data_IF_824107748500
#
_entry.id   IF_824107748500
#
_cell.length_a   1.000
_cell.length_b   1.000
_cell.length_c   1.000
_cell.angle_alpha   90.00
_cell.angle_beta   90.00
_cell.angle_gamma   90.00
#
_symmetry.space_group_name_H-M   'P 1'
#
loop_
_entity.id
_entity.type
_entity.pdbx_description
1 polymer ?
#
# COMPACT_ATOMS: atom_id res chain seq x y z
N UNK A 1 30.45 37.10 25.15
CA UNK A 1 30.80 36.06 24.12
C UNK A 1 30.19 34.55 24.72
N UNK A 2 28.61 34.19 23.82
CA UNK A 2 28.21 33.15 24.32
C UNK A 2 28.55 31.92 23.35
N UNK A 3 28.75 30.95 23.23
CA UNK A 3 29.46 30.30 22.49
C UNK A 3 28.22 29.86 21.54
N UNK A 4 28.43 29.02 20.55
CA UNK A 4 27.14 28.49 20.04
C UNK A 4 26.88 27.58 20.08
N UNK A 5 25.53 27.36 20.61
CA UNK A 5 24.63 26.56 20.56
C UNK A 5 24.27 25.47 19.71
N UNK A 6 25.16 24.16 19.96
CA UNK A 6 25.30 23.18 19.14
C UNK A 6 24.45 22.49 19.37
N UNK A 7 23.15 22.65 18.74
CA UNK A 7 22.09 21.59 18.08
C UNK A 7 22.52 20.30 18.62
N UNK A 8 21.66 19.07 19.23
CA UNK A 8 22.13 18.38 18.78
C UNK A 8 21.58 17.47 17.65
N UNK A 9 22.50 16.83 17.00
CA UNK A 9 22.13 16.31 15.52
C UNK A 9 21.08 15.01 15.98
N UNK A 10 19.76 15.33 15.31
CA UNK A 10 18.87 14.24 16.11
C UNK A 10 19.14 12.94 15.07
N UNK A 11 19.93 12.52 14.65
CA UNK A 11 20.05 11.73 14.07
C UNK A 11 21.60 10.71 14.56
N UNK A 12 21.97 10.98 15.17
CA UNK A 12 23.37 10.74 15.65
C UNK A 12 23.48 8.68 16.31
N UNK A 13 21.85 8.19 16.11
CA UNK A 13 21.59 7.17 17.09
C UNK A 13 20.83 5.97 15.34
N UNK A 14 20.44 6.57 14.76
CA UNK A 14 20.30 5.81 13.70
C UNK A 14 21.82 5.35 12.97
N UNK A 15 22.31 4.83 12.93
CA UNK A 15 23.66 4.05 12.71
C UNK A 15 22.90 2.73 12.04
N UNK A 16 24.03 2.33 11.07
CA UNK A 16 23.55 1.24 10.15
C UNK A 16 23.32 -0.17 11.07
N UNK A 17 24.06 -0.01 11.89
CA UNK A 17 24.46 -1.40 12.83
C UNK A 17 23.31 -1.88 14.05
N UNK A 18 22.74 -0.64 14.38
CA UNK A 18 21.55 -0.23 15.13
C UNK A 18 20.37 -0.39 14.52
N UNK A 19 19.73 -0.04 13.80
CA UNK A 19 19.05 -0.30 12.31
C UNK A 19 18.94 -1.70 11.72
N UNK A 20 20.12 -2.57 11.48
CA UNK A 20 20.37 -4.06 11.75
C UNK A 20 19.79 -5.05 13.12
N UNK A 21 20.02 -3.95 14.06
CA UNK A 21 19.89 -4.86 15.91
C UNK A 21 18.05 -4.81 15.99
N UNK A 22 17.55 -3.80 15.40
CA UNK A 22 16.14 -3.10 15.54
C UNK A 22 15.33 -4.37 14.54
N UNK A 23 15.55 -4.02 13.36
CA UNK A 23 15.16 -4.88 12.21
C UNK A 23 15.44 -6.17 11.99
N UNK A 24 16.56 -7.08 12.97
CA UNK A 24 16.53 -8.42 13.73
C UNK A 24 15.49 -8.47 14.59
N UNK A 25 15.41 -8.01 15.56
CA UNK A 25 14.71 -8.26 16.89
C UNK A 25 13.13 -8.41 16.16
N UNK A 26 13.10 -7.03 15.59
CA UNK A 26 11.25 -7.18 14.62
C UNK A 26 11.55 -8.48 13.85
N UNK A 27 11.82 -8.57 13.00
CA UNK A 27 12.34 -10.09 11.91
C UNK A 27 11.95 -11.18 12.91
N UNK A 28 12.54 -11.15 13.53
CA UNK A 28 12.63 -12.56 14.78
C UNK A 28 11.07 -12.17 15.80
N UNK A 29 11.21 -11.30 16.13
CA UNK A 29 9.40 -11.31 17.11
C UNK A 29 8.49 -11.44 15.91
N UNK A 30 8.47 -10.65 15.02
CA UNK A 30 6.81 -10.87 14.14
C UNK A 30 6.82 -11.93 13.58
N UNK A 31 7.65 -12.72 12.79
CA UNK A 31 8.06 -14.27 12.70
C UNK A 31 7.82 -15.11 13.13
N UNK A 32 8.16 -14.90 14.39
CA UNK A 32 8.09 -16.38 15.64
C UNK A 32 6.51 -16.17 16.08
N UNK A 33 6.03 -14.75 16.42
CA UNK A 33 4.10 -14.77 16.71
C UNK A 33 3.59 -15.70 15.46
N UNK A 34 4.20 -15.17 14.10
CA UNK A 34 3.49 -15.72 12.74
C UNK A 34 2.84 -17.24 13.11
N UNK A 35 4.61 -17.69 13.70
CA UNK A 35 4.44 -19.05 13.16
C UNK A 35 4.22 -19.90 14.24
N UNK A 36 4.32 -19.21 15.24
CA UNK A 36 3.28 -19.87 16.83
C UNK A 36 1.77 -19.65 16.59
N UNK A 37 1.21 -18.59 16.27
CA UNK A 37 0.35 -18.64 15.69
C UNK A 37 -0.55 -19.92 14.55
N UNK A 38 -0.02 -19.82 13.93
CA UNK A 38 -0.71 -20.70 12.18
C UNK A 38 -0.20 -22.02 13.18
N UNK A 39 0.63 -22.46 13.86
CA UNK A 39 0.64 -23.82 14.33
C UNK A 39 0.11 -25.04 14.76
N UNK A 40 -1.11 -24.69 14.36
CA UNK A 40 -1.97 -25.51 15.30
C UNK A 40 -2.69 -26.10 13.88
N UNK A 41 -3.40 -27.52 14.38
CA UNK A 41 -3.86 -28.55 13.27
C UNK A 41 -4.75 -28.03 12.70
N UNK A 42 -5.66 -28.20 11.53
CA UNK A 42 -6.83 -27.63 10.48
C UNK A 42 -6.39 -26.51 10.44
N UNK A 43 -7.47 -25.68 9.97
CA UNK A 43 -7.92 -24.58 8.97
C UNK A 43 -7.56 -23.74 9.94
N UNK A 44 -8.21 -23.80 11.31
CA UNK A 44 -8.23 -22.10 12.71
C UNK A 44 -6.44 -21.81 13.08
N UNK A 45 -6.49 -20.82 13.34
CA UNK A 45 -5.01 -20.35 14.12
C UNK A 45 -5.27 -19.70 15.38
N UNK A 46 -4.48 -20.28 16.54
CA UNK A 46 -5.00 -20.15 18.26
C UNK A 46 -5.35 -19.19 18.26
N UNK A 47 -6.11 -18.10 17.63
CA UNK A 47 -6.66 -17.13 17.77
C UNK A 47 -8.28 -17.31 17.89
N UNK A 48 -8.52 -18.39 16.94
CA UNK A 48 -9.86 -18.38 16.20
C UNK A 48 -10.13 -18.71 14.98
N UNK A 49 -8.92 -17.80 14.27
CA UNK A 49 -9.56 -17.21 13.26
C UNK A 49 -8.97 -18.38 12.32
N UNK A 50 -9.72 -17.91 10.61
CA UNK A 50 -9.46 -18.77 9.68
C UNK A 50 -7.76 -18.21 9.19
N UNK A 51 -6.98 -19.16 8.59
CA UNK A 51 -5.51 -19.07 8.43
C UNK A 51 -5.64 -18.69 7.06
N UNK A 52 -5.44 -17.40 6.93
CA UNK A 52 -5.59 -16.32 5.79
C UNK A 52 -6.79 -15.77 5.48
N UNK A 53 -6.88 -15.27 6.37
CA UNK A 53 -8.70 -14.71 6.65
C UNK A 53 -9.19 -14.25 5.07
N UNK A 54 -7.88 -12.94 4.61
CA UNK A 54 -8.90 -12.53 3.92
C UNK A 54 -8.17 -13.12 2.42
N UNK A 55 -7.51 -14.05 2.10
CA UNK A 55 -7.30 -15.19 1.18
C UNK A 55 -8.88 -15.74 0.53
N UNK A 56 -9.68 -15.99 1.78
CA UNK A 56 -10.98 -16.61 1.89
C UNK A 56 -11.78 -15.48 0.56
N UNK A 57 -11.79 -14.76 0.84
CA UNK A 57 -12.57 -13.85 -0.14
C UNK A 57 -12.15 -14.51 -1.80
N UNK A 58 -11.13 -14.18 -1.77
CA UNK A 58 -10.32 -14.55 -3.18
C UNK A 58 -10.59 -15.70 -3.65
N UNK A 59 -10.50 -17.01 -2.98
CA UNK A 59 -10.69 -18.00 -2.84
C UNK A 59 -12.19 -18.42 -3.27
N UNK A 60 -12.60 -17.64 -2.76
CA UNK A 60 -14.46 -17.75 -2.66
C UNK A 60 -14.78 -16.99 -4.05
N UNK A 61 -14.30 -16.09 -4.60
CA UNK A 61 -14.29 -14.95 -6.02
C UNK A 61 -14.15 -15.88 -6.86
N UNK A 62 -12.89 -16.57 -6.66
CA UNK A 62 -12.31 -17.56 -7.90
C UNK A 62 -13.11 -18.94 -8.14
N UNK A 63 -13.97 -19.25 -6.96
CA UNK A 63 -14.62 -20.22 -6.92
C UNK A 63 -16.08 -20.18 -7.55
N UNK A 64 -16.36 -19.11 -7.30
CA UNK A 64 -17.50 -18.85 -7.80
C UNK A 64 -16.88 -18.51 -9.48
N UNK A 65 -16.51 -18.09 -10.00
CA UNK A 65 -16.02 -17.86 -11.30
C UNK A 65 -15.77 -19.23 -12.24
N UNK A 66 -14.82 -19.97 -11.29
CA UNK A 66 -15.22 -21.23 -11.68
C UNK A 66 -16.31 -22.00 -12.29
N UNK A 67 -17.41 -21.96 -11.32
CA UNK A 67 -18.96 -22.42 -10.97
C UNK A 67 -19.62 -21.41 -12.21
N UNK A 68 -19.19 -20.49 -12.80
CA UNK A 68 -19.62 -19.42 -13.54
C UNK A 68 -20.65 -18.72 -12.88
N UNK A 69 -21.06 -18.21 -11.72
CA UNK A 69 -22.00 -17.86 -10.85
C UNK A 69 -21.68 -16.68 -10.91
N UNK A 70 -21.70 -15.73 -11.82
CA UNK A 70 -21.24 -14.43 -11.69
C UNK A 70 -22.31 -13.36 -10.83
N UNK A 71 -23.69 -13.77 -10.78
CA UNK A 71 -24.75 -13.26 -10.24
C UNK A 71 -24.69 -13.52 -8.64
N UNK A 72 -23.94 -14.45 -8.25
CA UNK A 72 -23.14 -14.74 -6.98
C UNK A 72 -21.79 -13.81 -6.54
N UNK A 73 -21.19 -12.60 -7.31
CA UNK A 73 -20.02 -12.24 -7.06
C UNK A 73 -20.17 -10.78 -6.13
N UNK A 74 -21.68 -10.08 -5.96
CA UNK A 74 -22.31 -9.10 -5.47
C UNK A 74 -23.04 -8.84 -4.57
N UNK A 75 -23.22 -10.58 -4.21
CA UNK A 75 -24.37 -10.91 -3.25
C UNK A 75 -23.67 -11.39 -1.97
N UNK A 76 -23.89 -11.05 -0.65
CA UNK A 76 -23.04 -11.06 0.55
C UNK A 76 -23.22 -12.58 0.99
N UNK A 77 -24.49 -12.62 1.25
CA UNK A 77 -25.30 -14.07 1.55
C UNK A 77 -24.87 -15.49 0.79
N UNK A 78 -24.94 -15.11 -0.84
CA UNK A 78 -24.70 -16.23 -1.71
C UNK A 78 -23.28 -15.97 -1.32
N UNK A 79 -22.31 -15.21 -1.23
CA UNK A 79 -20.82 -15.46 -1.22
C UNK A 79 -20.39 -16.55 -0.08
N UNK A 80 -21.42 -15.81 1.16
CA UNK A 80 -21.04 -16.64 2.64
C UNK A 80 -21.20 -17.72 2.56
N UNK A 81 -22.88 -18.29 2.13
CA UNK A 81 -22.81 -19.69 1.76
C UNK A 81 -21.71 -20.62 0.84
N UNK A 82 -21.64 -19.54 -0.03
CA UNK A 82 -21.11 -20.39 -1.28
C UNK A 82 -19.37 -20.69 -0.23
N UNK A 83 -18.82 -19.96 0.35
CA UNK A 83 -17.68 -20.04 1.12
C UNK A 83 -17.70 -21.36 2.20
N UNK A 84 -18.90 -21.31 2.88
CA UNK A 84 -19.09 -22.20 3.93
C UNK A 84 -19.25 -23.41 3.40
N UNK A 85 -19.79 -23.67 2.11
CA UNK A 85 -19.70 -25.00 1.30
C UNK A 85 -18.67 -25.38 0.83
N UNK A 86 -17.74 -24.52 0.73
CA UNK A 86 -16.13 -25.43 0.12
C UNK A 86 -15.04 -25.24 1.43
N UNK A 87 -15.19 -24.19 2.13
CA UNK A 87 -14.73 -24.32 3.35
C UNK A 87 -15.40 -24.11 5.04
N UNK A 88 -15.77 -25.06 5.20
CA UNK A 88 -16.74 -25.42 6.63
C UNK A 88 -16.65 -24.36 7.53
N UNK A 89 -14.98 -24.17 7.64
CA UNK A 89 -14.42 -23.66 9.10
C UNK A 89 -14.99 -22.26 8.76
N UNK A 90 -15.42 -22.01 7.19
CA UNK A 90 -15.44 -20.33 7.09
C UNK A 90 -17.44 -19.79 7.41
N UNK A 91 -17.98 -20.83 8.04
CA UNK A 91 -19.30 -20.51 8.28
C UNK A 91 -19.38 -19.04 9.02
N UNK A 92 -20.49 -17.92 8.39
CA UNK A 92 -20.45 -16.98 9.28
C UNK A 92 -19.35 -15.34 8.65
N UNK A 93 -18.00 -16.53 8.06
CA UNK A 93 -17.56 -15.56 7.65
C UNK A 93 -17.98 -14.48 6.26
N UNK A 94 -17.95 -13.32 6.28
CA UNK A 94 -18.54 -12.26 5.14
C UNK A 94 -17.58 -11.40 4.91
N UNK A 95 -17.51 -11.18 3.73
CA UNK A 95 -16.51 -10.06 2.90
C UNK A 95 -17.27 -8.86 2.04
N UNK A 96 -17.07 -7.69 2.41
CA UNK A 96 -17.73 -6.86 0.83
C UNK A 96 -17.08 -7.15 -0.26
N UNK A 97 -18.27 -7.18 -0.88
CA UNK A 97 -17.92 -7.32 -2.72
C UNK A 97 -17.08 -6.32 -3.18
N UNK A 98 -15.99 -6.04 -2.99
CA UNK A 98 -15.66 -4.39 -3.50
C UNK A 98 -14.68 -4.45 -4.67
N UNK A 99 -14.21 -6.02 -5.29
CA UNK A 99 -13.44 -5.99 -5.98
C UNK A 99 -14.01 -5.88 -7.41
N UNK A 100 -13.57 -5.52 -8.98
CA UNK A 100 -14.45 -5.39 -9.74
C UNK A 100 -14.27 -7.14 -10.17
N UNK A 101 -15.40 -7.45 -11.50
CA UNK A 101 -15.35 -8.58 -11.62
C UNK A 101 -14.30 -9.56 -12.34
N UNK A 102 -13.10 -8.70 -12.91
CA UNK A 102 -12.06 -9.94 -13.29
C UNK A 102 -11.45 -10.25 -12.12
N UNK A 103 -11.40 -9.81 -11.40
CA UNK A 103 -10.32 -10.40 -10.00
C UNK A 103 -10.75 -11.86 -9.75
N UNK A 104 -12.46 -12.23 -9.86
CA UNK A 104 -12.09 -13.47 -9.34
C UNK A 104 -11.98 -14.58 -10.48
N UNK A 105 -11.81 -14.00 -11.72
CA UNK A 105 -11.13 -14.67 -12.58
C UNK A 105 -10.21 -14.73 -12.88
N UNK A 106 -8.83 -13.98 -12.26
CA UNK A 106 -7.62 -14.01 -11.57
C UNK A 106 -7.19 -15.11 -10.76
N UNK A 107 -8.57 -15.35 -9.73
CA UNK A 107 -8.31 -16.41 -8.97
C UNK A 107 -8.65 -17.81 -9.41
N UNK A 108 -9.40 -17.71 -10.52
CA UNK A 108 -10.03 -19.16 -10.79
C UNK A 108 -9.19 -20.28 -10.64
N UNK A 109 -7.91 -19.62 -11.07
CA UNK A 109 -6.46 -21.30 -10.55
C UNK A 109 -6.45 -21.37 -9.44
N UNK A 110 -6.31 -20.47 -8.27
CA UNK A 110 -6.24 -20.86 -7.11
C UNK A 110 -7.72 -22.03 -6.65
N UNK A 111 -8.20 -21.51 -7.18
CA UNK A 111 -10.05 -22.30 -6.70
C UNK A 111 -9.75 -23.85 -7.07
N UNK A 112 -8.84 -23.97 -8.33
CA UNK A 112 -8.69 -25.73 -8.08
C UNK A 112 -8.02 -26.45 -6.97
N UNK A 113 -7.66 -26.07 -6.40
CA UNK A 113 -6.57 -26.52 -5.36
C UNK A 113 -7.92 -26.83 -4.28
N UNK A 114 -7.24 -27.15 -2.95
CA UNK A 114 -8.07 -27.28 -2.34
C UNK A 114 -7.81 -25.83 -0.78
N UNK A 115 -8.40 -25.54 -0.31
CA UNK A 115 -8.13 -24.18 0.27
C UNK A 115 -6.47 -23.80 1.04
N UNK A 116 -5.98 -25.70 2.01
CA UNK A 116 -4.68 -25.03 2.16
C UNK A 116 -4.02 -24.83 1.03
N UNK A 117 -4.04 -25.72 0.23
CA UNK A 117 -2.80 -25.71 -0.96
C UNK A 117 -2.92 -24.41 -1.51
N UNK A 118 -4.43 -23.94 -2.09
CA UNK A 118 -4.34 -22.51 -2.72
C UNK A 118 -3.61 -21.16 -1.66
N UNK A 119 -4.02 -21.19 -0.64
CA UNK A 119 -3.46 -20.26 0.37
C UNK A 119 -2.32 -20.67 0.41
N UNK A 120 -1.23 -22.02 0.61
CA UNK A 120 -0.21 -21.85 0.37
C UNK A 120 0.68 -21.42 -0.75
N UNK A 121 0.23 -21.68 -1.83
CA UNK A 121 0.49 -21.47 -3.50
C UNK A 121 0.33 -19.75 -3.30
N UNK A 122 -0.94 -19.38 -2.90
CA UNK A 122 -0.66 -17.86 -2.77
C UNK A 122 0.41 -17.00 -1.90
N UNK A 123 0.42 -17.34 -0.73
CA UNK A 123 1.52 -16.35 0.05
C UNK A 123 2.81 -16.98 -0.64
N UNK A 124 3.10 -17.66 -1.08
CA UNK A 124 4.52 -18.04 -1.75
C UNK A 124 4.30 -17.06 -2.79
N UNK A 125 3.39 -17.25 -3.57
CA UNK A 125 3.43 -16.24 -5.09
C UNK A 125 3.57 -14.74 -4.36
N UNK A 126 2.87 -14.58 -3.23
CA UNK A 126 2.90 -12.63 -2.85
C UNK A 126 4.28 -12.73 -2.11
N UNK A 127 5.09 -13.18 -1.62
CA UNK A 127 5.96 -13.55 -0.75
C UNK A 127 7.55 -13.66 -2.23
N UNK A 128 7.05 -14.32 -3.37
CA UNK A 128 8.20 -13.78 -4.52
C UNK A 128 7.91 -12.58 -4.71
N UNK A 129 6.77 -11.86 -5.59
CA UNK A 129 6.51 -10.78 -5.70
C UNK A 129 7.06 -9.10 -5.03
N UNK A 130 6.75 -9.77 -3.55
CA UNK A 130 7.35 -9.06 -2.74
C UNK A 130 8.86 -8.93 -2.76
N UNK A 131 9.67 -10.07 -2.77
CA UNK A 131 11.02 -10.56 -2.92
C UNK A 131 11.80 -9.69 -4.29
N UNK A 132 10.54 -10.44 -5.56
CA UNK A 132 11.25 -9.40 -6.45
C UNK A 132 11.60 -7.54 -6.91
N UNK A 133 10.49 -7.41 -6.21
CA UNK A 133 10.22 -5.66 -6.08
C UNK A 133 11.14 -5.05 -5.46
N UNK A 134 11.43 -5.55 -4.30
CA UNK A 134 12.64 -5.53 -3.42
C UNK A 134 14.19 -5.77 -3.81
N UNK A 135 14.23 -6.97 -4.71
CA UNK A 135 15.52 -6.91 -5.37
C UNK A 135 15.97 -5.99 -6.31
N UNK A 136 14.69 -6.12 -7.32
CA UNK A 136 14.77 -4.93 -8.40
C UNK A 136 14.87 -3.57 -7.92
N UNK A 137 14.34 -3.22 -7.24
CA UNK A 137 14.14 -1.63 -6.94
C UNK A 137 15.80 -1.08 -6.00
N UNK A 138 16.26 -2.49 -5.09
CA UNK A 138 17.57 -2.27 -4.28
C UNK A 138 18.86 -2.49 -5.48
N UNK A 139 18.66 -3.23 -6.42
CA UNK A 139 19.50 -3.27 -7.53
C UNK A 139 19.52 -1.66 -8.57
N UNK A 140 18.67 -1.23 -8.44
CA UNK A 140 18.52 0.39 -8.88
C UNK A 140 18.60 1.48 -8.03
N UNK A 141 19.47 1.20 -6.77
CA UNK A 141 19.93 2.06 -5.71
C UNK A 141 21.61 1.33 -5.42
N UNK A 142 22.08 2.06 -5.89
CA UNK A 142 23.54 2.25 -6.01
C UNK A 142 24.37 2.39 -4.95
N UNK A 143 23.81 2.87 -3.68
CA UNK A 143 24.64 3.10 -2.81
C UNK A 143 24.02 2.47 -1.64
N UNK A 144 23.26 1.42 -2.01
CA UNK A 144 22.85 0.52 -1.10
C UNK A 144 23.14 -1.04 -1.36
N UNK A 145 24.00 -0.88 -2.11
CA UNK A 145 24.61 -2.10 -2.68
C UNK A 145 25.43 -3.21 -1.96
N UNK A 146 26.15 -2.05 -1.02
CA UNK A 146 27.20 -2.78 0.04
C UNK A 146 26.42 -2.97 1.20
N UNK A 147 25.33 -2.44 1.64
CA UNK A 147 24.39 -2.43 2.14
C UNK A 147 23.21 -4.04 2.67
N UNK A 148 23.52 -4.54 1.76
CA UNK A 148 22.39 -6.29 1.01
C UNK A 148 21.83 -6.66 2.82
N UNK A 149 22.87 -6.81 3.30
CA UNK A 149 22.29 -7.55 4.42
C UNK A 149 21.31 -6.38 5.70
N UNK A 150 21.70 -5.16 5.45
CA UNK A 150 20.81 -4.52 6.33
C UNK A 150 19.19 -4.53 5.46
N UNK A 151 19.52 -4.24 3.95
CA UNK A 151 18.23 -4.15 3.41
C UNK A 151 17.40 -5.62 3.15
N UNK A 152 18.09 -6.71 3.30
CA UNK A 152 17.33 -7.97 3.57
C UNK A 152 16.30 -7.93 4.84
N UNK A 153 17.46 -7.61 5.68
CA UNK A 153 16.59 -7.77 7.50
C UNK A 153 15.63 -6.53 7.46
N UNK A 154 15.89 -5.50 6.90
CA UNK A 154 14.33 -4.43 7.13
C UNK A 154 13.52 -4.81 6.16
N UNK A 155 13.87 -5.71 4.66
CA UNK A 155 12.57 -5.92 4.01
C UNK A 155 12.02 -7.39 4.83
N UNK A 156 12.60 -7.98 5.62
CA UNK A 156 11.59 -8.92 6.43
C UNK A 156 11.01 -8.75 7.65
N UNK A 157 11.83 -7.62 8.51
CA UNK A 157 11.10 -6.82 9.25
C UNK A 157 9.72 -5.94 9.17
N UNK A 158 9.44 -5.69 7.60
CA UNK A 158 8.46 -4.46 7.28
C UNK A 158 7.23 -5.15 8.10
N UNK A 159 6.65 -4.34 8.20
CA UNK A 159 5.25 -4.99 9.77
C UNK A 159 4.28 -4.99 8.08
N UNK A 160 3.99 -4.17 7.19
CA UNK A 160 3.03 -4.07 6.12
C UNK A 160 3.22 -5.66 5.69
N UNK A 161 4.54 -5.71 5.21
CA UNK A 161 4.94 -7.31 4.43
C UNK A 161 4.74 -8.52 5.43
N UNK A 162 4.95 -8.18 6.80
CA UNK A 162 3.77 -9.62 7.48
C UNK A 162 2.53 -9.41 7.55
N UNK A 163 1.80 -7.99 7.87
CA UNK A 163 0.18 -8.46 7.59
C UNK A 163 -0.35 -8.99 5.94
N UNK A 164 0.72 -8.59 4.97
CA UNK A 164 0.52 -9.00 3.75
C UNK A 164 0.41 -10.63 4.03
N UNK A 165 1.29 -11.34 4.19
CA UNK A 165 1.01 -12.86 4.00
C UNK A 165 0.40 -13.46 4.96
N UNK A 166 0.56 -12.59 6.61
CA UNK A 166 -0.80 -12.98 7.73
C UNK A 166 -1.84 -13.18 6.74
N UNK A 167 -2.55 -12.46 6.31
CA UNK A 167 -3.92 -12.02 6.18
C UNK A 167 -4.23 -12.36 4.79
N UNK A 168 -3.30 -13.31 3.76
CA UNK A 168 -3.27 -13.47 2.54
C UNK A 168 -3.95 -12.56 1.59
N UNK A 169 -3.61 -11.12 1.90
CA UNK A 169 -3.84 -9.66 1.14
C UNK A 169 -2.97 -9.58 -0.46
N UNK A 170 -3.92 -8.46 -1.35
CA UNK A 170 -3.40 -8.91 -2.92
C UNK A 170 -2.56 -7.48 -2.76
N UNK A 171 -1.97 -6.53 -2.09
CA UNK A 171 -1.41 -6.04 -1.74
C UNK A 171 0.47 -5.86 -2.80
N UNK A 172 0.96 -7.02 -2.89
CA UNK A 172 1.54 -7.65 -3.73
C UNK A 172 1.81 -7.11 -5.04
N UNK A 173 0.45 -7.29 -5.52
CA UNK A 173 -0.18 -6.87 -6.74
C UNK A 173 -0.15 -5.61 -7.38
N UNK A 174 -0.40 -4.75 -6.70
CA UNK A 174 -0.31 -2.94 -6.63
C UNK A 174 0.98 -2.87 -6.40
N UNK A 175 1.98 -3.58 -5.56
CA UNK A 175 3.28 -3.32 -5.20
C UNK A 175 4.66 -3.45 -6.56
N UNK A 176 3.69 -4.46 -7.51
CA UNK A 176 4.15 -4.85 -8.64
C UNK A 176 3.58 -4.00 -9.55
N UNK A 177 2.74 -3.54 -9.60
CA UNK A 177 1.70 -2.31 -10.55
C UNK A 177 3.06 -0.79 -10.57
N UNK A 178 3.45 -0.42 -8.92
CA UNK A 178 3.89 0.55 -8.53
C UNK A 178 5.46 0.37 -9.26
N UNK A 179 6.18 -0.72 -8.77
CA UNK A 179 7.55 -0.98 -9.03
C UNK A 179 7.55 -0.93 -10.46
N UNK A 180 6.61 -1.54 -11.65
CA UNK A 180 6.81 -1.48 -13.36
C UNK A 180 6.90 -0.33 -13.61
N UNK A 181 5.84 0.56 -13.20
CA UNK A 181 5.42 2.02 -13.11
C UNK A 181 6.72 2.95 -13.31
N UNK A 182 7.23 2.79 -11.50
CA UNK A 182 8.59 3.21 -11.99
C UNK A 182 9.67 2.86 -12.71
N UNK A 183 10.07 2.24 -13.51
CA UNK A 183 10.99 1.05 -13.48
C UNK A 183 10.65 1.98 -15.34
N UNK A 184 9.24 1.91 -15.58
CA UNK A 184 9.03 2.04 -17.38
C UNK A 184 9.38 3.88 -17.37
N UNK A 185 8.97 4.41 -16.03
CA UNK A 185 8.74 6.17 -16.10
C UNK A 185 10.75 6.48 -16.13
N UNK A 186 11.21 5.41 -15.68
CA UNK A 186 13.03 5.85 -15.31
C UNK A 186 13.14 5.96 -17.07
N UNK A 187 12.79 4.54 -17.52
CA UNK A 187 12.55 4.18 -19.16
C UNK A 187 12.63 4.97 -19.75
N UNK A 188 11.58 6.32 -19.49
CA UNK A 188 11.01 7.25 -20.51
C UNK A 188 9.77 6.64 -21.59
N UNK A 189 9.60 5.23 -20.68
CA UNK A 189 8.25 4.52 -21.35
C UNK A 189 6.99 4.84 -20.76
N UNK A 190 6.26 6.60 -20.99
CA UNK A 190 5.36 6.43 -20.15
C UNK A 190 3.97 5.72 -20.55
N UNK A 191 3.49 5.57 -21.89
CA UNK A 191 2.24 4.82 -22.10
C UNK A 191 2.51 3.46 -20.85
N UNK A 192 3.75 2.57 -21.11
CA UNK A 192 4.08 1.49 -20.21
C UNK A 192 3.99 1.41 -18.75
N UNK A 193 4.42 3.31 -18.47
CA UNK A 193 4.18 2.93 -16.90
C UNK A 193 2.73 3.52 -16.68
N UNK A 194 1.81 3.83 -17.42
CA UNK A 194 0.32 4.05 -17.52
C UNK A 194 -0.17 2.92 -17.61
N UNK A 195 0.06 1.68 -18.46
CA UNK A 195 -0.33 0.38 -18.76
C UNK A 195 -0.30 -0.38 -17.45
N UNK A 196 1.07 -0.60 -16.76
CA UNK A 196 0.98 -0.61 -15.62
C UNK A 196 0.24 -0.28 -13.75
N UNK A 197 0.15 1.22 -14.10
CA UNK A 197 -0.68 1.92 -13.26
C UNK A 197 -2.57 1.29 -13.23
N UNK A 198 -2.56 1.56 -14.83
CA UNK A 198 -3.87 0.49 -14.76
C UNK A 198 -4.57 -0.57 -14.33
N UNK A 199 -3.36 -1.13 -14.49
CA UNK A 199 -3.60 -2.73 -13.58
C UNK A 199 -4.18 -2.64 -12.00
N UNK A 200 -4.18 -1.42 -11.38
CA UNK A 200 -4.86 -0.52 -9.70
C UNK A 200 -6.31 -1.29 -10.02
N UNK A 201 -6.57 -0.77 -11.41
CA UNK A 201 -8.08 -1.28 -11.31
C UNK A 201 -9.00 -2.19 -10.19
N UNK A 202 -7.92 -3.53 -9.98
CA UNK A 202 -9.00 -4.09 -8.97
C UNK A 202 -8.53 -3.23 -7.27
N UNK A 203 -7.58 -2.53 -7.08
CA UNK A 203 -7.83 -1.53 -5.76
C UNK A 203 -7.93 0.10 -6.56
N UNK A 204 -8.74 0.47 -7.06
CA UNK A 204 -8.86 1.61 -7.52
C UNK A 204 -8.61 3.40 -6.53
N UNK A 205 -8.06 3.06 -5.35
CA UNK A 205 -8.07 3.79 -4.52
C UNK A 205 -6.39 3.98 -4.19
N UNK A 206 -5.82 3.45 -4.83
CA UNK A 206 -4.14 3.53 -4.84
C UNK A 206 -4.11 3.94 -6.03
N UNK A 207 -4.76 4.51 -6.87
CA UNK A 207 -4.59 4.63 -8.49
C UNK A 207 -4.69 6.40 -8.10
N UNK A 208 -5.30 6.74 -6.93
CA UNK A 208 -6.03 8.41 -6.80
C UNK A 208 -4.81 9.23 -6.93
N UNK A 209 -3.93 9.10 -6.38
CA UNK A 209 -2.67 9.75 -6.32
C UNK A 209 -1.79 10.05 -8.06
N UNK A 210 -1.64 8.87 -8.18
CA UNK A 210 -1.21 9.13 -9.47
C UNK A 210 -2.08 9.39 -10.91
N UNK A 211 -3.21 9.06 -10.48
CA UNK A 211 -4.34 9.58 -11.33
C UNK A 211 -4.37 11.20 -11.75
N UNK A 212 -4.38 12.09 -10.04
CA UNK A 212 -4.21 13.64 -9.81
C UNK A 212 -3.01 13.73 -10.71
N UNK A 213 -1.62 13.61 -10.27
CA UNK A 213 -0.62 14.02 -10.67
C UNK A 213 -0.33 13.92 -12.40
N UNK A 214 -1.15 12.70 -12.90
CA UNK A 214 -0.79 12.95 -14.43
C UNK A 214 -1.66 13.43 -14.95
N UNK A 215 -3.59 13.73 -14.40
CA UNK A 215 -3.81 14.60 -15.42
C UNK A 215 -3.33 15.96 -14.63
N UNK A 216 -3.01 16.58 -13.72
CA UNK A 216 -2.74 17.92 -13.61
C UNK A 216 -0.94 18.10 -13.92
N UNK A 217 -0.75 17.12 -14.86
CA UNK A 217 0.58 17.35 -15.60
C UNK A 217 0.21 16.76 -16.77
N UNK A 218 -0.47 16.63 -17.25
CA UNK A 218 -1.19 16.32 -18.88
C UNK A 218 -0.36 15.44 -18.94
N UNK A 219 -0.01 14.54 -18.92
CA UNK A 219 0.82 13.31 -19.47
C UNK A 219 -0.15 12.25 -19.93
N UNK A 220 -0.77 12.32 -20.88
CA UNK A 220 -1.52 11.63 -22.47
C UNK A 220 -0.97 10.72 -22.47
N UNK A 221 0.42 10.09 -22.38
CA UNK A 221 0.67 8.90 -22.54
C UNK A 221 0.80 7.82 -21.20
N UNK A 222 0.84 8.61 -19.99
CA UNK A 222 0.58 7.74 -18.96
C UNK A 222 -0.99 7.51 -18.43
N UNK A 223 -1.86 8.68 -18.89
CA UNK A 223 -3.53 8.14 -19.04
C UNK A 223 -3.57 7.28 -20.00
N UNK A 224 -3.25 7.28 -21.24
CA UNK A 224 -3.82 6.62 -22.38
C UNK A 224 -3.51 5.53 -21.87
N UNK A 225 -1.93 4.97 -21.72
CA UNK A 225 -2.01 3.74 -20.77
C UNK A 225 -2.42 2.99 -19.77
N UNK A 226 -3.12 4.06 -19.06
CA UNK A 226 -4.09 3.66 -17.56
C UNK A 226 -4.90 3.40 -17.95
N UNK A 227 -6.35 4.17 -18.77
CA UNK A 227 -7.24 3.62 -19.46
C UNK A 227 -7.64 2.70 -20.16
N UNK A 228 -6.60 2.62 -21.07
CA UNK A 228 -6.31 1.03 -21.96
C UNK A 228 -6.31 -0.11 -21.01
N UNK A 229 -5.65 0.04 -20.26
CA UNK A 229 -5.38 -1.19 -18.96
C UNK A 229 -6.61 -1.54 -18.57
N UNK A 230 -7.00 -0.63 -17.55
CA UNK A 230 -8.17 -0.86 -17.32
C UNK A 230 -9.32 -1.42 -17.91
N UNK A 231 -9.65 -0.44 -18.87
CA UNK A 231 -10.55 -0.77 -20.00
C UNK A 231 -10.66 -2.42 -19.86
N UNK A 232 -9.17 -2.72 -20.76
CA UNK A 232 -9.04 -4.58 -21.38
C UNK A 232 -9.53 -5.36 -19.91
N UNK A 233 -9.41 -4.84 -19.07
CA UNK A 233 -9.31 -6.01 -17.57
C UNK A 233 -11.26 -5.77 -17.43
N UNK A 234 -11.63 -5.11 -17.86
CA UNK A 234 -12.75 -4.68 -17.47
C UNK A 234 -13.49 -5.37 -18.48
N UNK A 235 -13.13 -5.40 -19.84
CA UNK A 235 -13.88 -6.20 -21.18
C UNK A 235 -13.53 -7.44 -20.88
N UNK A 236 -12.49 -7.98 -20.57
CA UNK A 236 -12.78 -9.43 -20.13
C UNK A 236 -13.62 -10.02 -19.24
N UNK A 237 -13.69 -9.27 -18.53
CA UNK A 237 -14.55 -9.40 -17.03
C UNK A 237 -15.87 -9.77 -17.70
N UNK A 238 -16.40 -8.69 -18.71
CA UNK A 238 -17.59 -8.24 -19.51
C UNK A 238 -17.73 -9.25 -20.22
N UNK A 239 -16.66 -9.67 -21.41
CA UNK A 239 -17.26 -10.95 -22.39
C UNK A 239 -17.35 -12.35 -21.16
N UNK A 240 -16.54 -12.70 -20.24
CA UNK A 240 -16.41 -13.97 -19.06
C UNK A 240 -18.04 -13.67 -18.68
N UNK A 241 -18.81 -12.71 -18.00
CA UNK A 241 -19.74 -12.89 -17.41
C UNK A 241 -20.92 -12.37 -17.70
N UNK A 242 -20.88 -11.27 -18.83
CA UNK A 242 -22.18 -10.39 -19.04
C UNK A 242 -22.00 -9.38 -18.81
N UNK A 243 -22.76 -8.50 -18.86
CA UNK A 243 -23.17 -7.12 -18.51
C UNK A 243 -23.41 -7.01 -16.55
N UNK A 244 -23.81 -7.82 -16.43
CA UNK A 244 -24.65 -8.28 -15.11
C UNK A 244 -23.70 -7.74 -14.20
N UNK A 245 -22.55 -8.62 -13.69
CA UNK A 245 -21.45 -8.52 -12.86
C UNK A 245 -20.75 -6.78 -12.78
N UNK A 246 -20.62 -6.33 -13.75
CA UNK A 246 -20.07 -5.24 -14.00
C UNK A 246 -21.32 -4.07 -13.44
N UNK A 247 -22.45 -4.34 -14.21
CA UNK A 247 -23.05 -3.30 -13.33
C UNK A 247 -23.42 -3.14 -11.46
N UNK A 248 -23.66 -4.59 -11.10
CA UNK A 248 -23.47 -4.92 -9.86
C UNK A 248 -22.65 -4.18 -9.00
N UNK A 249 -21.00 -4.47 -10.03
CA UNK A 249 -20.05 -4.11 -9.26
C UNK A 249 -20.05 -2.41 -9.00
N UNK A 250 -20.40 -1.50 -9.96
CA UNK A 250 -21.07 -0.41 -9.95
C UNK A 250 -21.66 0.29 -9.06
N UNK A 251 -23.22 -0.29 -8.97
CA UNK A 251 -23.99 -0.45 -7.88
C UNK A 251 -23.10 -0.52 -6.01
N UNK A 252 -22.44 -1.29 -6.18
CA UNK A 252 -21.80 -1.23 -5.18
C UNK A 252 -21.10 -0.15 -4.47
N UNK A 253 -20.30 -0.08 -5.38
CA UNK A 253 -19.02 1.25 -5.77
C UNK A 253 -19.78 2.49 -5.37
N UNK A 254 -21.40 2.94 -5.82
CA UNK A 254 -21.98 4.13 -5.47
C UNK A 254 -23.01 4.02 -4.52
N UNK A 255 -22.82 2.92 -3.73
CA UNK A 255 -23.25 3.06 -2.36
C UNK A 255 -22.55 2.36 -1.05
N UNK A 256 -20.85 2.61 -1.44
CA UNK A 256 -19.56 2.32 -0.50
C UNK A 256 -19.86 2.72 0.68
N UNK A 257 -20.58 4.32 0.82
CA UNK A 257 -20.73 5.04 1.83
C UNK A 257 -21.44 4.92 2.84
N UNK A 258 -22.78 3.54 2.78
CA UNK A 258 -23.52 3.43 3.66
C UNK A 258 -22.68 2.05 4.11
N UNK A 259 -21.59 1.23 3.53
CA UNK A 259 -21.19 0.19 3.76
C UNK A 259 -19.73 0.43 4.75
N UNK A 260 -19.36 1.64 4.62
CA UNK A 260 -17.79 2.15 5.67
C UNK A 260 -17.98 1.00 6.95
N UNK A 261 -18.78 1.18 8.02
CA UNK A 261 -18.66 0.71 8.99
C UNK A 261 -18.50 -0.65 8.76
N UNK A 262 -18.58 -1.17 8.00
CA UNK A 262 -18.27 -2.73 7.59
C UNK A 262 -17.01 -3.02 6.72
N UNK A 263 -16.56 -2.25 6.40
CA UNK A 263 -15.32 -2.05 5.70
C UNK A 263 -14.32 -1.62 6.27
N UNK A 264 -14.82 -1.14 7.15
CA UNK A 264 -13.56 -0.80 8.27
C UNK A 264 -13.84 -1.08 9.99
N UNK A 265 -13.91 -2.54 10.31
CA UNK A 265 -14.53 -3.14 11.41
C UNK A 265 -13.25 -2.52 12.76
N UNK A 266 -12.08 -2.40 12.36
CA UNK A 266 -10.74 -1.82 13.02
C UNK A 266 -10.06 -1.09 12.41
N UNK A 267 -10.56 0.42 12.33
CA UNK A 267 -10.06 2.00 11.65
C UNK A 267 -8.78 1.76 12.25
N UNK A 268 -8.12 1.90 13.91
CA UNK A 268 -7.00 1.62 14.07
C UNK A 268 -5.88 0.84 13.55
N UNK A 269 -6.08 -0.04 12.28
CA UNK A 269 -5.45 -1.05 10.98
C UNK A 269 -5.53 -0.20 9.83
N UNK A 270 -6.08 1.24 10.10
CA UNK A 270 -6.04 2.02 8.39
C UNK A 270 -5.05 2.56 8.39
N UNK A 271 -4.27 3.61 7.68
CA UNK A 271 -3.23 4.31 7.27
C UNK A 271 -3.23 5.16 6.71
N UNK A 272 -4.67 5.92 6.81
CA UNK A 272 -4.82 7.22 5.44
C UNK A 272 -5.23 8.11 6.52
N UNK A 273 -5.38 9.56 5.71
CA UNK A 273 -5.55 11.21 6.36
C UNK A 273 -7.42 10.81 6.59
N UNK A 274 -8.51 10.11 5.76
CA UNK A 274 -9.80 9.88 6.24
C UNK A 274 -9.68 9.11 7.40
N UNK A 275 -9.42 8.23 7.57
CA UNK A 275 -9.09 7.23 8.77
C UNK A 275 -8.86 8.13 9.76
N UNK A 276 -8.16 8.82 9.50
CA UNK A 276 -6.79 9.79 10.99
C UNK A 276 -8.31 10.88 11.49
N UNK A 277 -8.70 11.59 10.89
CA UNK A 277 -9.34 12.18 10.93
C UNK A 277 -10.52 11.57 11.54
N UNK A 278 -11.32 10.72 10.98
CA UNK A 278 -12.67 10.03 11.60
C UNK A 278 -12.31 9.42 13.36
N UNK A 279 -11.39 8.66 13.23
CA UNK A 279 -10.66 8.79 14.62
C UNK A 279 -10.16 9.92 15.89
N UNK A 280 -9.88 10.40 15.17
CA UNK A 280 -9.76 12.29 16.12
C UNK A 280 -10.34 13.03 16.46
N UNK A 281 -11.65 12.99 15.52
CA UNK A 281 -12.74 13.70 15.19
C UNK A 281 -14.17 13.25 15.74
N UNK A 282 -14.85 13.21 16.55
CA UNK A 282 -16.12 12.41 16.68
C UNK A 282 -17.47 13.51 15.83
N UNK A 283 -16.74 13.90 15.19
CA UNK A 283 -17.55 14.81 14.45
C UNK A 283 -18.10 14.29 13.02
N UNK A 284 -18.44 13.77 12.09
CA UNK A 284 -18.33 13.50 10.44
C UNK A 284 -18.22 14.10 9.49
N UNK A 285 -18.86 15.55 9.98
CA UNK A 285 -18.86 16.48 8.97
C UNK A 285 -17.02 17.29 8.99
N UNK A 286 -16.82 17.64 10.22
CA UNK A 286 -16.06 18.23 10.76
C UNK A 286 -14.59 17.47 10.34
N UNK A 287 -15.00 15.83 10.73
CA UNK A 287 -13.87 15.16 10.26
C UNK A 287 -13.31 14.59 8.40
N UNK A 288 -14.22 14.93 7.73
CA UNK A 288 -14.29 14.77 6.37
C UNK A 288 -13.71 16.52 5.99
N UNK A 289 -14.58 17.42 6.36
CA UNK A 289 -14.05 18.85 5.97
C UNK A 289 -12.36 18.61 6.01
N UNK A 290 -11.63 18.10 6.96
CA UNK A 290 -10.17 17.94 7.61
C UNK A 290 -9.56 17.32 6.76
N UNK A 291 -10.51 16.35 6.59
CA UNK A 291 -9.65 15.46 5.39
C UNK A 291 -9.59 15.64 4.12
N UNK A 292 -10.75 16.53 3.65
CA UNK A 292 -11.25 17.01 2.18
C UNK A 292 -10.01 18.09 2.31
N UNK A 293 -9.59 19.25 3.28
CA UNK A 293 -8.76 19.95 3.43
C UNK A 293 -7.18 19.43 3.42
N UNK A 294 -6.52 18.11 4.22
CA UNK A 294 -5.20 17.77 4.14
C UNK A 294 -4.99 16.97 2.89
N UNK A 295 -6.17 16.69 2.21
CA UNK A 295 -5.77 15.62 0.80
C UNK A 295 -5.50 16.86 -0.18
N UNK A 296 -6.13 17.87 -0.32
CA UNK A 296 -5.84 19.10 -1.42
C UNK A 296 -4.39 19.44 -0.81
N UNK A 297 -4.37 19.47 0.49
CA UNK A 297 -2.66 20.21 0.88
C UNK A 297 -1.36 18.82 0.54
N UNK A 298 -2.12 17.65 0.73
CA UNK A 298 -1.26 16.52 -0.06
C UNK A 298 -1.05 16.50 -1.57
N UNK A 299 -2.31 16.43 -2.33
CA UNK A 299 -2.17 16.58 -3.51
C UNK A 299 -1.27 17.45 -4.18
N UNK A 300 -1.44 19.21 -3.59
CA UNK A 300 -0.58 20.04 -4.47
C UNK A 300 0.69 20.37 -3.97
N UNK A 301 1.27 19.28 -2.69
CA UNK A 301 2.39 18.54 -2.51
C UNK A 301 3.08 18.30 -3.16
N UNK A 302 2.22 17.37 -3.85
CA UNK A 302 2.68 15.83 -4.64
C UNK A 302 3.02 16.50 -5.91
N UNK A 303 2.09 17.44 -6.36
CA UNK A 303 1.90 17.62 -7.75
C UNK A 303 3.25 19.00 -7.80
N UNK A 304 3.07 19.76 -6.58
CA UNK A 304 4.88 20.36 -6.47
C UNK A 304 6.15 19.71 -6.86
N UNK A 305 6.32 18.95 -5.70
CA UNK A 305 7.45 17.72 -5.82
C UNK A 305 7.48 17.04 -7.51
N UNK A 306 6.19 16.80 -7.68
CA UNK A 306 6.69 16.13 -9.30
C UNK A 306 7.19 17.08 -10.39
N UNK A 307 6.54 18.57 -10.42
CA UNK A 307 6.99 19.43 -11.10
C UNK A 307 8.15 19.79 -10.87
N UNK A 308 9.25 19.63 -9.76
CA UNK A 308 10.13 19.94 -9.46
C UNK A 308 11.27 19.24 -10.49
N UNK A 309 12.41 19.99 -10.03
CA UNK A 309 13.59 19.17 -10.98
C UNK A 309 14.46 18.00 -9.40
N UNK A 310 13.70 17.64 -8.77
CA UNK A 310 14.02 16.22 -7.84
C UNK A 310 14.35 15.55 -8.53
N UNK A 311 15.84 14.69 -8.41
CA UNK A 311 15.61 13.20 -9.20
C UNK A 311 14.20 12.52 -9.08
N UNK A 312 14.03 11.80 -10.24
CA UNK A 312 12.41 10.70 -10.45
C UNK A 312 12.48 10.12 -8.77
N UNK A 313 13.86 9.32 -8.18
CA UNK A 313 13.27 8.49 -7.33
C UNK A 313 12.92 8.98 -6.17
N UNK A 314 12.93 10.35 -6.22
CA UNK A 314 12.24 11.27 -4.63
C UNK A 314 11.65 11.40 -5.03
N UNK A 315 10.91 12.10 -6.17
CA UNK A 315 9.74 12.39 -7.06
C UNK A 315 8.52 11.56 -6.86
N UNK A 316 8.90 10.05 -7.20
CA UNK A 316 8.21 8.96 -7.32
C UNK A 316 7.82 8.46 -5.88
N UNK A 317 9.08 8.45 -4.76
CA UNK A 317 8.63 8.34 -3.50
C UNK A 317 7.36 9.25 -2.31
N UNK A 318 7.84 10.64 -2.99
CA UNK A 318 6.68 11.35 -2.68
C UNK A 318 5.09 10.97 -3.24
N UNK A 319 5.23 10.64 -4.47
CA UNK A 319 3.92 9.71 -5.09
C UNK A 319 3.42 8.95 -4.31
N UNK A 320 4.20 7.95 -3.99
CA UNK A 320 3.92 6.63 -3.59
C UNK A 320 3.52 6.98 -1.69
N UNK A 321 3.90 7.78 -0.70
CA UNK A 321 3.38 8.74 0.22
C UNK A 321 1.83 9.27 0.48
N UNK A 322 1.84 9.63 -0.86
CA UNK A 322 0.77 10.67 -1.40
C UNK A 322 -0.07 9.94 -1.57
N UNK A 323 0.05 8.68 -2.24
CA UNK A 323 -0.74 7.27 -2.50
C UNK A 323 -1.32 6.77 -1.13
N UNK A 324 -0.55 6.49 -0.25
CA UNK A 324 -1.08 6.26 1.28
C UNK A 324 -2.21 7.26 2.21
N UNK A 325 -1.67 8.63 2.00
CA UNK A 325 -2.64 9.56 2.39
C UNK A 325 -3.65 9.75 1.97
N UNK A 326 -3.57 9.77 0.45
CA UNK A 326 -4.76 10.17 -0.32
C UNK A 326 -5.79 9.44 -0.44
N UNK A 327 -5.86 8.13 0.17
CA UNK A 327 -6.56 6.63 0.03
C UNK A 327 -7.36 6.65 0.57
N UNK A 328 -8.97 6.34 0.44
CA UNK A 328 -9.76 6.67 0.99
C UNK A 328 -10.22 5.73 1.95
N UNK A 329 -9.77 4.50 1.69
CA UNK A 329 -9.59 3.23 2.65
C UNK A 329 -8.15 2.65 2.35
N UNK A 330 -7.57 2.84 3.29
CA UNK A 330 -5.90 1.80 3.25
C UNK A 330 -5.94 1.33 4.35
N UNK A 331 -5.61 -0.45 4.30
CA UNK A 331 -4.67 -1.03 5.51
C UNK A 331 -3.20 -1.21 5.68
N UNK A 332 -2.80 -1.55 6.95
CA UNK A 332 -1.43 -1.96 7.00
C UNK A 332 -0.89 -2.62 5.73
N UNK A 333 -1.81 -3.53 5.74
CA UNK A 333 -0.72 -4.58 4.29
C UNK A 333 -0.62 -3.79 3.05
N UNK A 334 -1.72 -2.92 2.74
CA UNK A 334 -1.22 -2.25 1.77
C UNK A 334 -0.02 -1.16 1.67
N UNK A 335 0.37 -0.81 2.79
CA UNK A 335 1.82 -0.06 3.29
C UNK A 335 2.90 -0.49 2.60
N UNK A 336 2.55 -2.09 1.70
CA UNK A 336 3.74 -2.31 1.23
C UNK A 336 3.86 -1.79 -0.32
N UNK A 337 3.64 -1.00 -0.87
CA UNK A 337 3.33 -0.24 -1.66
C UNK A 337 4.51 0.82 -1.46
N UNK A 338 5.04 0.89 -0.27
CA UNK A 338 6.22 1.94 0.15
C UNK A 338 7.17 1.35 0.52
N UNK A 339 7.20 0.36 -0.44
CA UNK A 339 9.09 -0.58 0.10
C UNK A 339 9.66 0.09 -1.33
N UNK A 340 9.12 0.13 -2.63
CA UNK A 340 10.00 1.23 -3.38
C UNK A 340 10.32 2.77 -2.63
N UNK A 341 9.51 3.38 -2.13
CA UNK A 341 9.88 4.82 -1.52
C UNK A 341 10.93 4.71 -0.20
N UNK A 342 11.09 3.53 0.48
CA UNK A 342 11.93 3.41 1.69
C UNK A 342 13.35 3.20 0.72
N UNK A 343 13.13 2.46 -0.19
CA UNK A 343 14.91 2.23 -0.56
C UNK A 343 15.34 3.33 -1.52
N UNK A 344 14.50 4.04 -2.23
CA UNK A 344 14.88 5.02 -3.34
C UNK A 344 15.23 6.10 -2.25
N UNK A 345 14.29 6.88 -1.31
CA UNK A 345 14.80 7.91 -0.05
C UNK A 345 15.96 7.70 0.35
N UNK A 346 16.08 6.41 0.88
CA UNK A 346 17.51 5.52 1.70
C UNK A 346 18.90 6.08 0.72
N UNK A 347 18.54 5.49 -0.45
CA UNK A 347 19.72 5.60 -1.16
C UNK A 347 19.40 6.89 -1.34
N UNK A 348 19.07 7.57 -2.12
CA UNK A 348 19.15 9.31 -2.17
C UNK A 348 20.02 9.98 -0.93
N UNK A 349 19.29 9.75 0.37
CA UNK A 349 19.11 10.23 1.45
C UNK A 349 20.75 9.99 2.17
N UNK A 350 21.20 9.19 1.56
CA UNK A 350 23.06 8.45 1.84
C UNK A 350 23.76 9.44 1.00
N UNK A 351 23.29 10.21 -0.20
CA UNK A 351 24.23 10.81 -0.98
C UNK A 351 23.92 12.29 -0.64
N UNK A 352 23.24 12.57 0.60
CA UNK A 352 23.05 14.21 0.80
C UNK A 352 23.41 14.38 2.48
N UNK A 353 24.70 13.53 3.20
CA UNK A 353 24.98 14.11 4.32
C UNK A 353 25.14 15.27 4.63
N UNK A 354 25.48 16.44 4.34
CA UNK A 354 25.67 17.67 4.78
C UNK A 354 24.16 18.63 4.91
N UNK A 355 23.10 18.49 4.05
CA UNK A 355 21.74 19.05 3.82
C UNK A 355 21.20 18.97 5.89
N UNK A 356 21.15 19.97 6.18
CA UNK A 356 20.33 20.43 7.42
C UNK A 356 18.96 19.24 7.63
N UNK A 357 18.68 19.09 6.73
CA UNK A 357 17.40 18.51 6.48
C UNK A 357 17.25 17.18 6.48
N UNK A 358 18.26 16.41 6.28
CA UNK A 358 19.22 15.25 5.63
C UNK A 358 18.40 14.30 7.59
N UNK A 359 19.23 14.87 8.67
CA UNK A 359 19.01 14.06 9.97
C UNK A 359 17.51 13.89 9.85
N UNK A 360 16.42 14.69 10.22
CA UNK A 360 15.41 14.63 10.07
C UNK A 360 14.10 13.89 8.93
N UNK A 361 15.05 13.59 7.96
CA UNK A 361 14.16 13.07 6.84
C UNK A 361 14.76 11.31 7.51
N UNK A 362 15.90 10.90 7.98
CA UNK A 362 15.92 10.05 8.07
C UNK A 362 15.45 9.17 9.00
N UNK A 363 15.32 10.33 10.32
CA UNK A 363 14.28 9.82 11.59
C UNK A 363 12.53 9.56 11.10
N UNK A 364 12.17 10.73 10.14
CA UNK A 364 10.74 10.08 9.54
C UNK A 364 10.77 8.96 8.95
N UNK A 365 11.34 8.82 8.24
CA UNK A 365 11.71 7.44 6.99
C UNK A 365 11.64 6.53 8.53
N UNK A 366 12.40 6.27 9.01
CA UNK A 366 12.36 5.31 10.01
C UNK A 366 11.24 5.17 10.81
N UNK A 367 10.87 6.23 11.07
CA UNK A 367 9.05 6.01 11.95
C UNK A 367 8.05 6.20 10.70
N UNK A 368 8.40 6.44 9.82
CA UNK A 368 6.79 5.77 8.78
C UNK A 368 7.01 4.46 8.77
N UNK A 369 8.53 3.27 8.32
CA UNK A 369 8.34 2.61 8.66
C UNK A 369 8.36 1.91 9.67
N UNK A 370 8.69 2.02 10.91
CA UNK A 370 8.12 1.31 12.39
C UNK A 370 6.59 1.60 13.15
N UNK A 371 6.25 2.83 12.93
CA UNK A 371 4.72 3.13 13.76
C UNK A 371 3.70 2.61 12.82
N UNK A 372 3.39 1.63 11.98
CA UNK A 372 2.40 0.54 11.56
C UNK A 372 1.95 -0.11 12.53
N UNK A 373 3.10 -0.53 12.74
CA UNK A 373 3.16 -1.35 13.93
C UNK A 373 2.62 -1.65 15.09
N UNK A 374 2.45 -0.11 15.60
CA UNK A 374 1.63 0.67 17.21
C UNK A 374 0.37 0.98 16.72
N UNK A 375 -0.11 0.82 15.23
CA UNK A 375 -1.77 0.80 15.28
C UNK A 375 -2.70 0.31 15.92
N UNK A 376 -2.40 -1.07 16.51
CA UNK A 376 -2.99 -1.36 17.98
C UNK A 376 -3.14 -0.39 19.05
N UNK A 377 -2.62 0.11 19.44
CA UNK A 377 -2.57 1.92 20.49
C UNK A 377 -3.43 2.61 19.70
N UNK A 378 -3.71 2.52 18.46
CA UNK A 378 -4.62 4.27 18.11
C UNK A 378 -6.32 3.72 18.80
N UNK A 379 -6.09 2.37 19.16
CA UNK A 379 -7.52 1.94 19.69
C UNK A 379 -7.87 2.80 20.82
N UNK A 380 -6.93 2.98 21.76
CA UNK A 380 -6.88 3.38 22.67
C UNK A 380 -6.75 5.58 22.81
N UNK A 381 -5.73 5.55 21.95
CA UNK A 381 -5.09 7.01 21.77
C UNK A 381 -6.12 8.14 20.82
N UNK A 382 -6.43 6.89 19.64
CA UNK A 382 -7.60 8.10 18.79
C UNK A 382 -6.47 8.22 17.39
N UNK A 383 -4.99 8.01 17.78
CA UNK A 383 -4.29 8.88 16.92
C UNK A 383 -3.47 7.77 16.14
N UNK A 384 -3.35 7.75 14.95
CA UNK A 384 -2.61 7.01 14.42
C UNK A 384 -1.56 7.99 13.60
N UNK A 385 -0.69 7.41 14.35
CA UNK A 385 0.82 8.44 14.18
C UNK A 385 1.86 8.37 13.28
N UNK A 386 1.56 7.50 12.27
CA UNK A 386 2.19 6.76 11.04
C UNK A 386 1.48 8.25 9.81
N UNK A 387 0.30 8.60 10.16
CA UNK A 387 -0.07 9.07 9.17
C UNK A 387 0.73 11.14 9.28
N UNK A 388 0.85 11.28 10.56
CA UNK A 388 1.44 12.85 10.56
C UNK A 388 2.76 12.78 10.33
N UNK A 389 3.75 11.26 10.41
CA UNK A 389 4.94 11.51 10.07
C UNK A 389 4.72 11.49 8.58
N UNK A 390 4.02 10.49 7.81
CA UNK A 390 4.09 10.29 6.41
C UNK A 390 4.06 11.55 5.72
N UNK A 391 2.84 12.66 6.27
CA UNK A 391 2.67 13.84 5.81
C UNK A 391 3.96 14.54 5.55
N UNK A 392 4.49 14.47 7.19
CA UNK A 392 5.73 14.98 7.56
C UNK A 392 7.02 14.69 6.41
N UNK A 393 6.98 13.70 5.99
CA UNK A 393 8.15 13.26 5.26
C UNK A 393 8.21 13.66 4.18
N UNK A 394 6.58 13.57 3.65
CA UNK A 394 6.18 14.32 2.14
C UNK A 394 6.51 15.81 2.27
N UNK A 395 6.10 16.70 2.92
CA UNK A 395 6.38 18.17 3.08
C UNK A 395 8.13 18.28 3.28
N UNK A 396 8.78 17.53 4.05
CA UNK A 396 10.70 17.02 3.84
C UNK A 396 10.59 17.48 2.68
N UNK A 397 10.25 16.77 1.64
CA UNK A 397 10.37 16.21 0.31
C UNK A 397 10.44 17.54 -0.49
N UNK A 398 9.17 18.05 -0.32
CA UNK A 398 8.78 19.22 -1.20
C UNK A 398 9.62 20.23 -0.67
N UNK A 399 9.94 20.34 0.55
CA UNK A 399 11.05 21.32 0.95
C UNK A 399 12.49 21.75 0.88
N UNK A 400 12.77 20.41 0.01
CA UNK A 400 13.96 20.33 -0.59
C UNK A 400 13.87 20.61 -1.81
N UNK A 401 12.85 20.25 -2.95
CA UNK A 401 12.49 20.56 -3.85
C UNK A 401 12.44 21.94 -3.76
N UNK A 402 11.89 23.04 -3.47
CA UNK A 402 11.89 24.41 -3.28
C UNK A 402 12.86 25.25 -3.70
N UNK A 403 13.73 24.30 -2.70
CA UNK A 403 15.28 24.99 -2.46
C UNK A 403 16.31 24.76 -3.47
N UNK A 404 15.88 23.89 -4.17
CA UNK A 404 16.36 23.75 -5.49
C UNK A 404 16.39 24.10 -6.24
N UNK A 405 15.68 25.47 -6.62
CA UNK A 405 14.82 26.30 -7.75
C UNK A 405 15.54 27.55 -7.23
N UNK A 406 16.81 27.77 -8.04
CA UNK A 406 17.59 28.91 -8.45
C UNK A 406 16.72 30.17 -8.78
N UNK A 407 16.40 30.90 -7.27
CA UNK A 407 15.71 32.29 -7.20
C UNK A 407 16.29 33.02 -8.80
N UNK A 408 15.42 33.44 -9.57
CA UNK A 408 15.81 34.64 -10.79
C UNK A 408 16.15 35.91 -9.56
N UNK A 409 17.76 36.04 -10.54
CA UNK A 409 18.37 37.10 -9.66
C UNK A 409 17.40 38.19 -10.06
N UNK A 410 16.95 38.64 -9.23
CA UNK A 410 16.19 40.10 -9.50
C UNK A 410 17.06 40.92 -10.00
N UNK A 411 16.81 41.13 -11.19
CA UNK A 411 16.70 43.06 -11.68
C UNK A 411 16.80 44.08 -11.19
#
# INVERSE_FOLDING_TARGET
MVGPVTSPKPALWLTAKRLRAHGLILALSLWSVYTWNISTPGLLDRAGNLKGTDFLHFYTLGSLALAHRGAGLYNLEAQSAFAAQRVPAAAGIRYLPLYPPQVSIFFAPFAHLSYPGALILWLAFSALLYCLCCYTVWRACPNLRNRKLTVLILALAFPAFWHLIAWGQTSALALVCFTLAFFALRARREFLAGLALGCLIFKPQLALAAALVFVITLNWKVMGGAILSAAAQLTVARLYYGPGPLRDWIHMLSNVRSLLPLLEPRPYQTHSLRTFWTMLIPWPSTALALYLITALLVAATTIACWRSRLPLSVRYSALLFATVLLAPHLTVYDLVILTPAFLLLSDWIITQPDQPTTPYLKVLLYLAFVLPLFGPLARWTHLQLSVPVMAALLYGIWNLGRKSIPVPNSL
#
